data_IF_546178284356
#
_entry.id   IF_546178284356
#
_cell.length_a   1.000
_cell.length_b   1.000
_cell.length_c   1.000
_cell.angle_alpha   90.00
_cell.angle_beta   90.00
_cell.angle_gamma   90.00
#
_symmetry.space_group_name_H-M   'P 1'
#
loop_
_entity.id
_entity.type
_entity.pdbx_description
1 polymer ?
#
# COMPACT_ATOMS: atom_id res chain seq x y z
N UNK A 1 -18.44 3.01 -0.15
CA UNK A 1 -17.17 2.45 -1.18
C UNK A 1 -16.36 3.47 -1.69
N UNK A 2 -15.33 4.03 -1.12
CA UNK A 2 -14.75 5.12 -1.29
C UNK A 2 -13.40 4.44 -2.58
N UNK A 3 -13.20 5.54 -3.41
CA UNK A 3 -12.07 4.81 -4.31
C UNK A 3 -10.74 4.12 -3.38
N UNK A 4 -10.33 4.91 -2.76
CA UNK A 4 -9.68 4.04 -1.43
C UNK A 4 -9.94 2.92 -1.34
N UNK A 5 -11.03 2.86 -0.45
CA UNK A 5 -11.81 1.12 -0.12
C UNK A 5 -11.25 -0.05 -1.59
N UNK A 6 -11.49 0.62 -2.52
CA UNK A 6 -11.34 -0.72 -3.83
C UNK A 6 -9.96 -0.48 -3.63
N UNK A 7 -8.68 0.53 -3.80
CA UNK A 7 -7.43 0.16 -3.54
C UNK A 7 -6.75 -0.73 -2.85
N UNK A 8 -6.93 -0.71 -1.43
CA UNK A 8 -6.65 -1.67 -0.27
C UNK A 8 -7.09 -2.40 -0.14
N UNK A 9 -8.40 -2.78 -0.75
CA UNK A 9 -8.54 -4.63 -1.06
C UNK A 9 -8.07 -4.84 -2.42
N UNK A 10 -7.85 -4.43 -3.53
CA UNK A 10 -7.04 -5.30 -4.44
C UNK A 10 -5.44 -5.19 -4.22
N UNK A 11 -5.13 -4.29 -3.24
CA UNK A 11 -3.89 -4.61 -2.42
C UNK A 11 -3.33 -5.84 -2.04
N UNK A 12 -4.62 -6.19 -1.05
CA UNK A 12 -4.91 -7.06 -0.05
C UNK A 12 -5.00 -8.75 -0.27
N UNK A 13 -6.38 -8.61 -1.91
CA UNK A 13 -6.45 -9.66 -2.69
C UNK A 13 -5.16 -10.17 -3.27
N UNK A 14 -4.28 -9.23 -3.77
CA UNK A 14 -2.75 -9.61 -4.93
C UNK A 14 -2.17 -10.21 -3.09
N UNK A 15 -2.03 -9.71 -2.17
CA UNK A 15 -1.38 -10.59 -1.06
C UNK A 15 -1.48 -11.74 -0.76
N UNK A 16 -2.99 -12.40 -1.09
CA UNK A 16 -3.64 -13.35 -0.73
C UNK A 16 -3.52 -14.56 -1.48
N UNK A 17 -2.88 -13.81 -2.78
CA UNK A 17 -2.82 -14.72 -4.27
C UNK A 17 -1.42 -14.77 -3.91
N UNK A 18 -0.50 -14.49 -2.78
CA UNK A 18 0.87 -14.85 -2.98
C UNK A 18 1.98 -13.85 -3.28
N UNK A 19 1.79 -12.86 -3.75
CA UNK A 19 2.48 -11.63 -4.31
C UNK A 19 2.94 -11.01 -3.32
N UNK A 20 4.36 -10.95 -3.10
CA UNK A 20 4.94 -9.71 -2.22
C UNK A 20 4.75 -8.06 -2.72
N UNK A 21 5.33 -7.06 -1.63
CA UNK A 21 4.98 -5.96 -2.27
C UNK A 21 6.02 -5.40 -3.20
N UNK A 22 6.90 -6.12 -3.39
CA UNK A 22 7.96 -4.90 -4.76
C UNK A 22 6.75 -5.88 -5.97
N UNK A 23 6.34 -7.28 -6.09
CA UNK A 23 5.85 -7.29 -7.37
C UNK A 23 4.15 -6.54 -7.54
N UNK A 24 3.69 -6.19 -6.31
CA UNK A 24 2.19 -5.33 -6.19
C UNK A 24 2.46 -3.80 -6.53
N UNK A 25 3.91 -3.26 -6.15
CA UNK A 25 4.56 -1.85 -6.45
C UNK A 25 4.39 -1.46 -8.08
N UNK A 26 5.56 -2.72 -8.61
CA UNK A 26 5.71 -2.83 -10.12
C UNK A 26 4.47 -3.21 -11.06
N UNK A 27 3.57 -3.99 -10.61
CA UNK A 27 2.77 -4.29 -11.43
C UNK A 27 1.56 -3.63 -11.26
N UNK A 28 1.17 -3.03 -10.17
CA UNK A 28 -0.24 -2.00 -9.83
C UNK A 28 -0.17 -0.49 -9.64
N UNK A 29 0.85 -0.33 -8.19
CA UNK A 29 0.66 0.60 -7.38
C UNK A 29 1.50 1.92 -8.13
N UNK A 30 2.62 1.57 -8.60
CA UNK A 30 3.34 2.70 -8.98
C UNK A 30 2.76 3.44 -10.40
N UNK A 31 1.62 2.72 -11.01
CA UNK A 31 1.15 3.23 -12.09
C UNK A 31 -0.45 4.00 -11.64
N UNK A 32 -0.79 3.39 -10.23
CA UNK A 32 -2.22 3.45 -10.04
C UNK A 32 -2.28 5.15 -10.04
N UNK A 33 -3.28 5.64 -10.44
CA UNK A 33 -3.81 7.12 -10.81
C UNK A 33 -3.69 7.60 -8.89
N UNK A 34 -3.92 7.58 -8.19
CA UNK A 34 -3.77 7.56 -6.91
C UNK A 34 -2.33 7.82 -6.11
N UNK A 35 -1.93 6.78 -6.27
CA UNK A 35 -0.26 7.40 -6.35
C UNK A 35 0.33 8.34 -6.47
N UNK A 36 1.01 9.05 -5.47
CA UNK A 36 1.58 10.55 -6.23
C UNK A 36 3.33 10.67 -5.66
N UNK A 37 3.66 9.29 -5.50
CA UNK A 37 5.53 8.92 -5.16
C UNK A 37 5.78 7.86 -4.82
N UNK A 38 6.92 7.59 -4.69
CA UNK A 38 7.43 6.06 -4.21
C UNK A 38 6.95 6.00 -2.78
N UNK A 39 7.07 4.56 -2.37
CA UNK A 39 7.09 4.11 -1.32
C UNK A 39 8.30 5.23 -0.18
N UNK A 40 7.81 5.25 0.81
CA UNK A 40 8.61 5.77 1.80
C UNK A 40 8.81 5.11 3.17
N UNK A 41 10.10 4.35 3.43
CA UNK A 41 10.19 3.19 4.42
C UNK A 41 10.19 4.59 5.63
N UNK A 42 9.78 3.82 7.05
CA UNK A 42 9.70 4.11 7.82
C UNK A 42 9.21 3.30 9.49
N UNK A 43 9.32 3.47 10.45
CA UNK A 43 8.60 2.58 11.31
C UNK A 43 7.60 2.96 12.15
N UNK A 44 6.78 2.26 12.80
CA UNK A 44 5.39 2.36 13.25
C UNK A 44 5.53 1.56 14.92
N UNK A 45 5.49 2.01 15.99
CA UNK A 45 5.66 1.29 17.13
C UNK A 45 6.95 -0.09 17.35
N UNK A 46 7.97 0.63 16.72
CA UNK A 46 8.67 -0.45 16.67
C UNK A 46 9.13 -1.30 15.64
N UNK A 47 7.61 -1.33 14.58
CA UNK A 47 7.63 -2.40 12.98
C UNK A 47 8.13 -1.56 11.94
N UNK A 48 9.08 -2.32 11.22
CA UNK A 48 9.03 -1.64 9.89
C UNK A 48 7.80 -1.63 8.93
N UNK A 49 7.74 -0.31 8.14
CA UNK A 49 6.65 -0.06 7.71
C UNK A 49 6.85 0.35 6.16
N UNK A 50 5.78 0.32 5.08
CA UNK A 50 6.33 1.14 3.76
C UNK A 50 5.02 2.02 3.65
N UNK A 51 5.23 3.85 3.81
CA UNK A 51 3.99 4.38 3.36
C UNK A 51 4.02 4.86 1.78
N UNK A 52 2.73 5.00 1.58
CA UNK A 52 2.74 5.21 0.02
C UNK A 52 1.99 6.63 -0.24
N UNK A 53 2.26 7.76 -0.63
CA UNK A 53 1.31 8.70 -0.34
C UNK A 53 -0.27 8.78 -1.42
N UNK A 54 -1.07 9.00 -1.23
CA UNK A 54 -1.90 9.25 -2.35
C UNK A 54 -2.31 10.49 -2.59
N UNK A 55 -3.41 10.84 -3.57
CA UNK A 55 -4.23 11.73 -4.24
C UNK A 55 -5.11 11.89 -2.40
N UNK A 56 -5.42 13.51 -2.42
CA UNK A 56 -6.76 13.74 -1.10
C UNK A 56 -5.87 13.70 0.16
N UNK A 57 -4.16 13.85 0.24
CA UNK A 57 -3.88 13.47 1.73
C UNK A 57 -4.21 11.95 2.41
N UNK A 58 -4.49 11.20 2.11
CA UNK A 58 -4.31 9.73 2.43
C UNK A 58 -2.99 9.36 1.78
N UNK A 59 -3.04 8.51 2.77
CA UNK A 59 -2.07 7.40 2.75
C UNK A 59 -2.08 5.50 3.08
N UNK A 60 -1.37 5.15 1.91
CA UNK A 60 -1.55 3.75 1.54
C UNK A 60 -0.35 3.29 2.88
N UNK A 61 -0.76 2.07 3.91
CA UNK A 61 0.36 1.85 4.55
C UNK A 61 0.60 0.33 4.78
N UNK A 62 1.64 -0.15 3.47
CA UNK A 62 2.23 -1.54 3.78
C UNK A 62 2.78 -1.62 5.41
N UNK A 63 2.23 -2.96 5.88
CA UNK A 63 2.87 -3.49 7.55
C UNK A 63 3.24 -4.16 6.91
N UNK A 64 4.73 -4.60 7.14
CA UNK A 64 5.57 -5.45 6.66
C UNK A 64 5.78 -6.63 7.72
N UNK A 65 5.59 -6.68 9.09
CA UNK A 65 5.15 -7.89 9.71
C UNK A 65 4.23 -8.74 9.11
N UNK A 66 3.03 -7.92 9.25
CA UNK A 66 1.25 -8.62 8.98
C UNK A 66 1.38 -9.26 7.61
N UNK A 67 2.06 -8.01 6.54
CA UNK A 67 2.13 -8.62 4.66
C UNK A 67 0.89 -7.65 4.90
N UNK A 68 0.44 -7.13 5.10
CA UNK A 68 -1.11 -6.25 4.51
C UNK A 68 -1.40 -4.84 4.65
N UNK A 69 -2.11 -4.27 3.86
CA UNK A 69 -1.85 -2.92 3.12
C UNK A 69 -3.30 -2.27 4.16
N UNK A 70 -3.52 -1.04 4.02
CA UNK A 70 -4.40 -0.08 4.96
C UNK A 70 -4.18 1.26 4.58
N UNK A 71 -5.45 1.76 4.71
CA UNK A 71 -5.52 3.09 4.70
C UNK A 71 -5.40 4.19 5.92
N UNK A 72 -4.75 4.95 6.02
CA UNK A 72 -4.76 6.44 6.72
C UNK A 72 -4.75 7.69 6.06
#
# INVERSE_FOLDING_TARGET
MGKTDNLVRKCNDMIADGLDFPTIWEAYLRRHAAVIGPPIQGYRDNEPILTIPLFYRQTLVFLSTNGRFVIE
#
